data_IF_253216791190
#
_entry.id   IF_253216791190
#
_cell.length_a   1.000
_cell.length_b   1.000
_cell.length_c   1.000
_cell.angle_alpha   90.00
_cell.angle_beta   90.00
_cell.angle_gamma   90.00
#
_symmetry.space_group_name_H-M   'P 1'
#
loop_
_entity.id
_entity.type
_entity.pdbx_description
1 polymer ?
#
# COMPACT_ATOMS: atom_id res chain seq x y z
N UNK A 1 10.08 -0.33 33.04
CA UNK A 1 9.47 1.16 32.52
C UNK A 1 9.23 0.83 31.13
N UNK A 2 7.53 1.51 30.68
CA UNK A 2 7.03 0.97 29.22
C UNK A 2 7.66 2.30 28.73
N UNK A 3 8.51 2.11 27.64
CA UNK A 3 8.91 2.88 26.63
C UNK A 3 7.58 3.71 25.52
N UNK A 4 7.70 4.70 26.28
CA UNK A 4 6.67 5.56 25.82
C UNK A 4 7.06 5.72 24.61
N UNK A 5 6.30 5.46 22.93
CA UNK A 5 6.57 5.53 22.00
C UNK A 5 6.70 7.05 22.29
N UNK A 6 7.40 7.94 21.51
CA UNK A 6 7.87 8.90 21.10
C UNK A 6 8.86 8.60 19.63
N UNK A 7 7.80 9.22 18.81
CA UNK A 7 8.20 9.22 17.53
C UNK A 7 8.86 10.90 17.23
N UNK A 8 10.38 10.35 16.59
CA UNK A 8 11.28 11.99 16.64
C UNK A 8 11.56 12.27 15.39
N UNK A 9 11.19 13.21 14.78
CA UNK A 9 11.22 14.22 12.92
C UNK A 9 12.43 15.38 13.13
N UNK A 10 13.57 14.42 12.14
CA UNK A 10 14.54 15.54 12.15
C UNK A 10 14.08 16.34 10.76
N UNK A 11 14.10 17.78 11.10
CA UNK A 11 14.28 18.82 9.95
C UNK A 11 14.35 19.97 10.77
N UNK A 12 13.98 21.53 9.94
CA UNK A 12 13.92 22.41 9.67
C UNK A 12 13.02 22.98 10.82
N UNK A 13 12.94 23.51 12.22
CA UNK A 13 12.26 23.71 12.85
C UNK A 13 11.27 25.05 11.95
N UNK A 14 11.67 25.57 11.22
CA UNK A 14 10.69 26.46 10.24
C UNK A 14 9.72 25.71 9.20
N UNK A 15 10.10 24.78 9.03
CA UNK A 15 9.68 24.05 7.82
C UNK A 15 8.13 22.67 8.62
N UNK A 16 8.50 22.36 9.68
CA UNK A 16 7.76 21.42 10.28
C UNK A 16 6.62 22.29 11.05
N UNK A 17 6.86 23.26 11.80
CA UNK A 17 5.92 23.87 12.53
C UNK A 17 4.52 24.19 11.67
N UNK A 18 4.28 24.59 10.36
CA UNK A 18 2.94 24.40 9.92
C UNK A 18 2.60 23.47 9.45
N UNK A 19 3.43 22.21 9.16
CA UNK A 19 2.71 20.92 8.91
C UNK A 19 1.93 20.49 10.47
N UNK A 20 2.82 20.55 11.23
CA UNK A 20 2.04 19.82 12.21
C UNK A 20 1.13 20.87 13.24
N UNK A 21 0.72 22.16 12.63
CA UNK A 21 -0.38 23.20 12.93
C UNK A 21 -1.55 22.35 12.20
N UNK A 22 -1.41 22.36 10.86
CA UNK A 22 -1.99 21.65 9.72
C UNK A 22 -2.85 20.31 10.40
N UNK A 23 -1.80 19.57 10.19
CA UNK A 23 -2.35 17.80 11.22
C UNK A 23 -3.05 18.39 12.40
N UNK A 24 -2.82 18.84 13.16
CA UNK A 24 -3.51 19.09 14.54
C UNK A 24 -4.76 19.78 14.10
N UNK A 25 -5.19 20.71 13.55
CA UNK A 25 -6.36 21.25 13.17
C UNK A 25 -6.89 20.58 12.49
N UNK A 26 -6.58 19.76 11.01
CA UNK A 26 -7.45 18.40 10.83
C UNK A 26 -7.85 16.86 11.87
N UNK A 27 -7.19 17.13 12.41
CA UNK A 27 -7.44 16.26 13.81
C UNK A 27 -8.77 16.92 14.93
N UNK A 28 -9.13 18.10 14.63
CA UNK A 28 -9.61 18.76 15.38
C UNK A 28 -9.33 19.17 17.16
N UNK A 29 -7.87 19.47 17.03
CA UNK A 29 -7.13 20.16 17.92
C UNK A 29 -6.70 20.90 17.61
N UNK A 30 -6.37 22.00 18.83
CA UNK A 30 -5.50 22.76 19.22
C UNK A 30 -4.09 22.70 19.39
N UNK A 31 -3.17 23.50 18.91
CA UNK A 31 -1.54 23.78 19.51
C UNK A 31 -1.06 24.34 20.69
N UNK A 32 -0.78 23.63 21.49
CA UNK A 32 -0.07 24.79 22.76
C UNK A 32 1.79 24.35 22.12
N UNK A 33 2.27 25.46 21.78
CA UNK A 33 3.64 25.63 21.56
C UNK A 33 3.98 26.18 22.59
N UNK A 34 5.39 25.54 22.95
CA UNK A 34 6.50 25.91 24.48
C UNK A 34 7.62 25.86 23.80
N UNK A 35 7.52 27.45 23.76
CA UNK A 35 9.27 27.68 23.63
C UNK A 35 10.77 27.35 24.56
N UNK A 36 11.09 26.42 24.14
CA UNK A 36 12.31 26.02 25.07
C UNK A 36 13.25 27.52 25.57
N UNK A 37 13.56 28.22 25.14
CA UNK A 37 14.31 29.21 25.36
C UNK A 37 13.41 30.39 26.45
N UNK A 38 12.20 30.16 26.30
CA UNK A 38 11.22 30.92 27.16
C UNK A 38 11.32 30.68 28.47
N UNK A 39 11.53 29.32 28.84
CA UNK A 39 11.27 28.36 30.20
C UNK A 39 12.03 28.94 30.94
N UNK A 40 11.69 29.33 31.97
CA UNK A 40 12.48 29.62 33.33
C UNK A 40 12.37 28.98 34.74
N UNK A 41 11.87 27.71 34.82
CA UNK A 41 12.24 26.77 35.53
C UNK A 41 12.95 26.40 35.92
N UNK A 42 13.61 25.78 37.33
CA UNK A 42 14.61 24.91 37.34
C UNK A 42 14.65 23.40 37.11
N UNK A 43 15.52 22.49 37.44
CA UNK A 43 15.33 21.31 37.62
C UNK A 43 14.42 20.88 38.62
N UNK A 44 14.46 21.04 39.99
CA UNK A 44 13.42 20.51 40.78
C UNK A 44 11.94 20.89 40.42
N UNK A 45 11.89 22.24 39.78
CA UNK A 45 10.45 22.54 39.40
C UNK A 45 9.49 21.76 38.50
N UNK A 46 10.80 21.28 37.37
CA UNK A 46 10.58 20.53 36.30
C UNK A 46 9.29 19.55 36.24
N UNK A 47 9.02 18.90 37.68
CA UNK A 47 8.32 17.98 37.91
C UNK A 47 6.50 18.53 37.71
N UNK A 48 6.58 19.53 38.62
CA UNK A 48 5.42 20.21 38.59
C UNK A 48 5.16 21.37 37.37
N UNK A 49 5.65 21.33 36.56
CA UNK A 49 5.79 22.02 35.55
C UNK A 49 5.17 21.03 34.41
N UNK A 50 5.53 19.75 34.40
CA UNK A 50 5.28 19.05 33.70
C UNK A 50 3.77 18.86 34.07
N UNK A 51 3.74 18.72 35.10
CA UNK A 51 2.21 17.99 35.58
C UNK A 51 1.15 19.13 35.02
N UNK A 52 1.42 20.31 35.31
CA UNK A 52 0.70 21.23 34.89
C UNK A 52 0.38 21.92 33.34
N UNK A 53 1.32 22.01 32.32
CA UNK A 53 1.55 21.51 31.29
C UNK A 53 1.12 20.11 30.85
N UNK A 54 0.78 19.11 31.44
CA UNK A 54 0.06 18.09 30.78
C UNK A 54 -1.05 18.34 30.79
N UNK A 55 -1.90 18.86 32.46
CA UNK A 55 -3.06 19.01 32.93
C UNK A 55 -3.61 19.76 31.94
N UNK A 56 -3.09 21.22 31.47
CA UNK A 56 -3.94 21.88 30.61
C UNK A 56 -4.21 21.65 29.47
N UNK A 57 -2.75 21.07 28.44
CA UNK A 57 -2.66 20.45 26.94
C UNK A 57 -4.13 19.24 27.12
N UNK A 58 -4.55 18.60 28.50
CA UNK A 58 -5.71 17.75 28.40
C UNK A 58 -6.96 18.13 28.42
N UNK A 59 -7.06 18.95 29.57
CA UNK A 59 -8.34 19.82 29.52
C UNK A 59 -8.65 20.54 28.30
N UNK A 60 -7.80 21.40 27.76
CA UNK A 60 -8.47 22.20 26.68
C UNK A 60 -7.91 21.15 25.36
N UNK A 61 -7.73 19.86 25.35
CA UNK A 61 -7.79 19.31 24.19
C UNK A 61 -6.67 19.41 22.81
N UNK A 62 -5.56 20.11 23.49
CA UNK A 62 -4.23 20.66 22.68
C UNK A 62 -3.32 19.35 22.34
N UNK A 63 -2.67 19.58 21.35
CA UNK A 63 -1.02 19.32 20.83
C UNK A 63 -0.53 19.76 21.51
N UNK A 64 1.03 19.38 22.05
CA UNK A 64 1.83 19.82 22.57
C UNK A 64 3.08 20.01 21.46
N UNK A 65 3.46 20.95 21.21
CA UNK A 65 5.21 21.40 20.22
C UNK A 65 5.66 22.04 21.54
N UNK A 66 7.16 21.34 21.46
CA UNK A 66 8.10 21.63 21.96
C UNK A 66 9.29 22.07 21.34
N UNK A 67 9.72 23.18 21.40
CA UNK A 67 10.81 24.00 20.57
C UNK A 67 12.31 23.68 21.34
N UNK A 68 13.43 23.83 20.72
CA UNK A 68 14.58 23.83 21.26
C UNK A 68 14.86 24.87 22.28
N UNK A 69 15.50 23.72 23.29
CA UNK A 69 15.86 24.55 24.91
C UNK A 69 16.77 23.87 25.97
N UNK A 70 17.34 24.17 26.66
CA UNK A 70 17.84 23.43 27.36
C UNK A 70 17.37 22.23 28.81
N UNK A 71 16.16 22.64 28.72
CA UNK A 71 15.55 22.10 29.47
C UNK A 71 14.24 21.60 28.70
N UNK A 72 14.33 20.96 27.24
CA UNK A 72 13.60 20.22 26.81
C UNK A 72 12.98 18.93 26.51
N UNK A 73 14.43 18.28 26.69
CA UNK A 73 14.42 17.14 26.77
C UNK A 73 14.24 16.67 28.43
N UNK A 74 14.38 17.03 29.52
CA UNK A 74 14.24 16.81 30.88
C UNK A 74 12.58 16.78 30.74
N UNK A 75 11.47 17.92 30.42
CA UNK A 75 10.57 18.14 30.38
C UNK A 75 10.00 17.01 29.67
N UNK A 76 10.34 16.56 28.33
CA UNK A 76 9.66 15.65 27.54
C UNK A 76 9.91 14.51 27.78
N UNK A 77 10.15 13.92 28.81
CA UNK A 77 10.66 12.48 29.33
C UNK A 77 9.58 12.79 30.58
N UNK A 78 9.03 13.94 30.90
CA UNK A 78 8.50 13.71 32.44
C UNK A 78 6.90 13.94 31.81
N UNK A 79 6.32 14.59 30.31
CA UNK A 79 5.28 14.54 29.90
C UNK A 79 4.48 13.44 29.91
N UNK A 80 2.73 13.50 30.24
CA UNK A 80 2.09 12.99 30.25
C UNK A 80 1.01 12.12 29.19
N UNK A 81 1.81 12.94 28.30
CA UNK A 81 1.06 12.83 26.79
C UNK A 81 1.93 13.14 25.61
N UNK A 82 1.02 12.34 24.33
CA UNK A 82 2.23 12.40 23.53
C UNK A 82 2.55 14.03 22.59
N UNK A 83 3.47 14.21 22.14
CA UNK A 83 3.80 15.97 22.11
C UNK A 83 5.16 15.54 21.22
N UNK A 84 5.21 16.90 19.74
CA UNK A 84 6.13 16.64 19.14
C UNK A 84 7.80 17.30 19.55
N UNK A 85 8.30 17.22 18.73
CA UNK A 85 9.73 18.23 19.55
C UNK A 85 10.30 18.95 18.32
N UNK A 86 10.81 19.65 18.39
CA UNK A 86 11.49 20.94 17.54
C UNK A 86 12.77 20.98 18.04
N UNK A 87 14.05 20.45 18.00
CA UNK A 87 14.82 20.58 18.69
C UNK A 87 15.71 19.81 18.08
N UNK A 88 17.37 19.36 17.48
CA UNK A 88 18.34 18.89 17.82
C UNK A 88 18.50 17.36 18.87
N UNK A 89 18.41 16.53 18.01
CA UNK A 89 18.46 14.91 19.26
C UNK A 89 19.77 14.99 20.11
N UNK A 90 20.00 14.71 21.21
CA UNK A 90 20.96 14.20 21.80
C UNK A 90 21.16 12.90 21.43
N UNK A 91 22.89 12.64 21.29
CA UNK A 91 23.16 11.69 20.63
C UNK A 91 23.54 10.63 21.23
N UNK A 92 22.49 10.19 22.41
CA UNK A 92 22.23 9.16 23.65
C UNK A 92 20.59 8.48 23.29
N UNK A 93 20.39 8.94 21.58
CA UNK A 93 18.78 8.62 21.32
C UNK A 93 18.67 6.93 20.43
N UNK A 94 18.13 6.31 21.44
CA UNK A 94 17.93 4.92 20.41
C UNK A 94 17.38 4.47 19.29
N UNK A 95 16.45 5.51 19.25
CA UNK A 95 15.48 5.89 17.79
C UNK A 95 15.57 7.10 16.72
N UNK A 96 15.96 7.09 16.17
CA UNK A 96 15.80 8.36 14.93
C UNK A 96 15.17 7.90 14.06
N UNK A 97 14.30 8.46 13.41
CA UNK A 97 13.62 8.02 12.17
C UNK A 97 13.37 9.24 11.20
N UNK A 98 14.48 9.33 10.33
CA UNK A 98 14.61 10.82 9.19
C UNK A 98 13.31 10.63 8.58
N UNK A 99 12.16 11.42 8.82
CA UNK A 99 10.98 11.82 7.72
C UNK A 99 11.68 12.00 6.06
N UNK A 100 12.34 10.66 5.09
CA UNK A 100 12.62 10.80 3.86
C UNK A 100 11.54 11.17 3.68
N UNK A 101 11.77 12.39 2.27
CA UNK A 101 10.63 12.73 1.50
C UNK A 101 9.84 11.49 1.28
N UNK A 102 7.81 11.80 1.20
CA UNK A 102 7.40 10.60 0.64
C UNK A 102 7.52 9.61 -0.20
N UNK A 103 8.04 9.87 -1.30
CA UNK A 103 8.42 9.39 -2.28
C UNK A 103 9.75 8.48 -1.99
N UNK A 104 11.05 8.89 -1.67
CA UNK A 104 12.05 7.83 -1.27
C UNK A 104 12.21 6.78 -0.31
N UNK A 105 11.57 5.96 -1.07
CA UNK A 105 11.55 4.97 -0.48
C UNK A 105 12.85 4.18 -0.66
N UNK A 106 13.57 3.94 -1.52
CA UNK A 106 15.06 3.43 -1.71
C UNK A 106 16.03 3.45 -0.55
N UNK A 107 15.95 5.08 -0.27
CA UNK A 107 16.86 5.86 0.99
C UNK A 107 15.92 5.48 2.21
N UNK A 108 15.28 4.86 2.72
CA UNK A 108 14.36 4.38 3.73
C UNK A 108 15.45 3.14 4.10
N UNK A 109 14.88 2.13 2.93
CA UNK A 109 16.02 1.17 2.71
C UNK A 109 17.31 1.46 2.92
N UNK A 110 17.84 1.45 2.82
CA UNK A 110 19.58 2.19 2.48
C UNK A 110 19.66 2.63 3.94
N UNK A 111 19.38 3.44 4.02
CA UNK A 111 19.64 3.82 5.85
C UNK A 111 19.82 2.70 6.77
N UNK A 112 18.80 1.86 6.47
CA UNK A 112 18.17 0.94 8.09
C UNK A 112 19.16 -0.39 7.71
N UNK A 113 19.29 -0.52 6.66
CA UNK A 113 20.13 -1.99 6.14
C UNK A 113 21.24 -1.76 5.97
N UNK A 114 21.45 -3.07 6.95
CA UNK A 114 23.18 -2.96 7.05
C UNK A 114 24.22 -3.50 6.23
N UNK A 115 25.09 -2.91 5.98
CA UNK A 115 26.43 -2.98 4.72
C UNK A 115 26.52 -3.94 4.50
N UNK A 116 26.70 -5.47 5.47
CA UNK A 116 27.17 -6.27 5.31
C UNK A 116 26.41 -7.61 4.91
N UNK A 117 24.62 -7.42 4.45
CA UNK A 117 24.11 -7.50 3.88
C UNK A 117 24.53 -8.45 2.69
N UNK A 118 24.57 -10.17 2.28
CA UNK A 118 24.38 -10.33 0.47
C UNK A 118 23.34 -9.88 0.03
N UNK A 119 24.03 -9.69 -1.22
CA UNK A 119 23.12 -8.95 -2.85
C UNK A 119 22.46 -7.34 -1.99
N UNK A 120 22.75 -7.06 -0.83
CA UNK A 120 21.98 -5.64 -0.44
C UNK A 120 21.20 -4.68 -1.83
N UNK A 121 22.07 -4.43 -2.37
CA UNK A 121 21.27 -3.23 -3.20
C UNK A 121 20.28 -3.79 -4.14
N UNK A 122 20.80 -5.38 -5.02
CA UNK A 122 19.59 -5.89 -5.46
C UNK A 122 18.39 -6.36 -4.74
N UNK A 123 18.37 -6.43 -3.22
CA UNK A 123 17.48 -6.91 -2.06
C UNK A 123 17.00 -5.65 -1.65
N UNK A 124 16.88 -4.82 -1.45
CA UNK A 124 16.24 -3.07 -1.37
C UNK A 124 15.52 -2.81 -2.85
N UNK A 125 16.24 -2.65 -4.39
CA UNK A 125 15.80 -2.40 -5.29
C UNK A 125 14.11 -3.64 -5.77
N UNK A 126 14.61 -4.49 -5.36
CA UNK A 126 13.36 -6.05 -4.99
C UNK A 126 12.34 -5.56 -4.62
N UNK A 127 12.79 -4.86 -3.36
CA UNK A 127 11.50 -4.88 -2.20
C UNK A 127 10.67 -3.37 -2.68
N UNK A 128 11.81 -2.46 -2.81
CA UNK A 128 11.33 -1.23 -3.17
C UNK A 128 10.42 -1.16 -4.56
N UNK A 129 10.82 -2.12 -5.37
CA UNK A 129 9.91 -1.91 -6.80
C UNK A 129 8.37 -3.05 -6.40
N UNK A 130 8.41 -3.63 -5.22
CA UNK A 130 7.09 -4.30 -5.55
C UNK A 130 6.02 -3.97 -3.97
N UNK A 131 6.94 -3.55 -2.39
CA UNK A 131 6.65 -3.10 -1.38
C UNK A 131 6.32 -1.62 -1.59
N UNK A 132 4.72 -0.87 -0.79
CA UNK A 132 4.89 -0.05 -0.20
C UNK A 132 5.12 -0.04 0.99
N UNK A 133 5.94 -0.26 1.94
CA UNK A 133 6.30 0.07 3.29
C UNK A 133 5.98 0.99 3.73
N UNK A 134 5.46 0.87 5.01
CA UNK A 134 5.69 2.39 6.17
C UNK A 134 7.18 2.55 6.57
N UNK A 135 7.78 3.29 7.03
CA UNK A 135 9.17 3.56 7.93
C UNK A 135 9.35 2.47 8.89
N UNK A 136 8.15 2.16 9.75
CA UNK A 136 8.27 1.03 10.74
C UNK A 136 7.80 -0.08 10.38
N UNK A 137 7.37 -0.08 9.41
CA UNK A 137 7.41 -1.77 8.64
C UNK A 137 8.89 -1.96 8.50
N UNK A 138 9.51 -1.08 7.06
CA UNK A 138 10.62 -1.01 7.12
C UNK A 138 11.72 -1.88 7.73
N UNK A 139 11.67 -0.83 9.30
CA UNK A 139 12.53 -1.37 10.33
C UNK A 139 12.71 -2.60 11.21
N UNK A 140 10.82 -2.78 10.57
CA UNK A 140 10.60 -4.02 11.39
C UNK A 140 11.21 -5.31 10.60
N UNK A 141 11.16 -5.48 9.43
CA UNK A 141 11.30 -6.19 8.39
C UNK A 141 12.88 -6.19 8.82
N UNK A 142 13.84 -5.47 8.40
CA UNK A 142 14.87 -5.38 8.88
C UNK A 142 15.47 -6.10 10.02
N UNK A 143 14.87 -5.91 11.37
CA UNK A 143 14.79 -6.53 12.42
C UNK A 143 15.38 -7.68 12.29
N UNK A 144 14.07 -8.20 11.72
CA UNK A 144 13.46 -9.19 11.28
C UNK A 144 14.77 -10.42 10.77
N UNK A 145 15.18 -9.75 9.56
CA UNK A 145 16.06 -10.43 9.06
C UNK A 145 17.35 -10.29 9.79
N UNK A 146 17.90 -9.63 10.39
CA UNK A 146 18.67 -9.67 11.55
C UNK A 146 18.97 -10.85 12.51
N UNK A 147 17.54 -10.81 13.11
CA UNK A 147 17.51 -12.14 14.39
C UNK A 147 17.15 -13.45 13.21
N UNK A 148 17.19 -13.12 11.95
CA UNK A 148 17.01 -14.76 10.74
C UNK A 148 15.70 -15.15 10.99
N UNK A 149 14.54 -14.67 11.40
CA UNK A 149 13.30 -14.95 11.18
C UNK A 149 12.65 -14.56 9.66
N UNK A 150 13.45 -14.48 8.83
CA UNK A 150 13.37 -14.47 7.50
C UNK A 150 14.52 -14.50 6.42
N UNK A 151 14.35 -15.53 5.74
CA UNK A 151 15.75 -15.65 4.42
C UNK A 151 16.40 -14.07 3.87
N UNK A 152 15.84 -13.54 3.64
CA UNK A 152 15.98 -12.36 2.93
C UNK A 152 14.88 -10.80 3.02
N UNK A 153 15.20 -9.46 2.83
CA UNK A 153 14.51 -8.27 3.17
C UNK A 153 12.88 -8.73 2.28
N UNK A 154 12.58 -9.82 0.87
CA UNK A 154 11.83 -10.18 0.42
C UNK A 154 10.66 -10.66 1.41
N UNK A 155 10.99 -11.71 1.81
CA UNK A 155 10.65 -12.83 2.98
C UNK A 155 9.74 -11.82 4.15
N UNK A 156 10.93 -11.08 4.42
CA UNK A 156 10.82 -9.87 5.81
C UNK A 156 9.65 -9.20 5.44
N UNK A 157 9.58 -8.20 4.29
CA UNK A 157 8.63 -7.58 3.85
C UNK A 157 7.22 -8.19 3.84
N UNK A 158 7.19 -9.43 2.83
CA UNK A 158 6.00 -10.29 2.23
C UNK A 158 5.22 -10.88 3.46
N UNK A 159 6.14 -10.91 5.12
CA UNK A 159 5.27 -11.36 6.21
C UNK A 159 4.95 -10.26 7.08
N UNK A 160 4.46 -9.36 6.69
CA UNK A 160 3.97 -7.52 7.10
C UNK A 160 3.32 -7.53 6.26
N UNK A 161 2.93 -8.01 5.50
CA UNK A 161 1.45 -7.76 4.53
C UNK A 161 0.78 -8.87 4.52
N UNK A 162 1.08 -10.01 4.92
CA UNK A 162 0.19 -10.98 4.71
C UNK A 162 -0.80 -10.98 5.60
N UNK A 163 -0.68 -10.39 7.12
CA UNK A 163 -1.89 -10.20 7.76
C UNK A 163 -2.74 -8.91 7.56
N UNK A 164 -2.85 -8.48 6.67
CA UNK A 164 -3.68 -6.90 6.62
C UNK A 164 -4.56 -7.21 5.60
N UNK A 165 -5.19 -8.61 5.07
CA UNK A 165 -6.15 -8.17 4.00
C UNK A 165 -7.42 -8.99 4.42
N UNK A 166 -7.17 -9.60 6.38
CA UNK A 166 -8.86 -9.86 6.63
C UNK A 166 -9.46 -11.30 6.09
N UNK A 167 -10.85 -11.20 6.20
CA UNK A 167 -11.74 -12.14 5.31
C UNK A 167 -11.97 -11.74 4.06
N UNK A 168 -11.82 -10.72 3.51
CA UNK A 168 -12.20 -10.83 2.32
C UNK A 168 -11.21 -10.86 0.53
N UNK A 169 -10.11 -11.31 1.50
CA UNK A 169 -9.02 -12.09 0.24
C UNK A 169 -8.71 -13.23 0.82
N UNK A 170 -8.24 -13.96 -0.02
CA UNK A 170 -7.66 -15.28 0.67
C UNK A 170 -5.91 -15.57 -0.13
N UNK A 171 -5.36 -15.61 0.49
CA UNK A 171 -3.86 -16.36 -0.24
C UNK A 171 -3.79 -17.67 -1.24
N UNK A 172 -3.31 -16.99 -2.14
CA UNK A 172 -3.04 -18.18 -3.11
C UNK A 172 -2.02 -18.47 -3.59
N UNK A 173 -1.29 -20.12 -3.10
CA UNK A 173 -0.25 -20.62 -3.60
C UNK A 173 0.04 -20.40 -5.03
N UNK A 174 0.85 -20.04 -5.95
CA UNK A 174 1.23 -20.03 -7.13
C UNK A 174 1.74 -21.27 -7.41
N UNK A 175 1.32 -22.15 -7.65
CA UNK A 175 2.36 -23.25 -7.81
C UNK A 175 2.40 -23.57 -9.84
N UNK A 176 1.15 -23.25 -10.64
CA UNK A 176 1.27 -23.31 -11.81
C UNK A 176 3.12 -22.48 -12.13
N UNK A 177 3.45 -23.04 -13.75
CA UNK A 177 4.40 -22.75 -14.13
C UNK A 177 4.06 -22.22 -15.76
N UNK A 178 4.44 -21.96 -16.48
CA UNK A 178 4.67 -21.71 -18.28
C UNK A 178 3.86 -23.00 -18.54
N UNK A 179 5.17 -23.73 -18.20
CA UNK A 179 5.28 -25.11 -18.90
C UNK A 179 3.53 -25.95 -18.41
N UNK A 180 2.99 -25.71 -17.39
CA UNK A 180 1.59 -25.98 -17.37
C UNK A 180 0.45 -25.76 -17.75
N UNK A 181 0.69 -24.66 -18.87
CA UNK A 181 -0.34 -23.63 -19.84
C UNK A 181 -0.23 -24.54 -20.99
N UNK A 182 -1.51 -24.93 -21.56
CA UNK A 182 -1.27 -25.99 -22.86
C UNK A 182 -2.56 -24.26 -23.74
N UNK A 183 -1.57 -23.34 -24.04
CA UNK A 183 -2.54 -22.30 -24.71
C UNK A 183 -1.87 -22.43 -26.59
N UNK A 184 -2.65 -21.86 -27.41
CA UNK A 184 -2.12 -21.55 -28.32
C UNK A 184 -0.62 -20.40 -28.59
N UNK A 185 -0.07 -20.30 -29.49
CA UNK A 185 0.93 -19.29 -29.56
C UNK A 185 1.09 -17.74 -28.99
N UNK A 186 -0.28 -17.48 -29.99
CA UNK A 186 -1.15 -15.93 -29.69
C UNK A 186 -1.06 -15.38 -28.00
N UNK A 187 -1.77 -16.38 -27.40
CA UNK A 187 -1.83 -16.38 -25.66
C UNK A 187 -0.97 -17.10 -25.44
N UNK A 188 0.15 -17.46 -25.65
CA UNK A 188 1.27 -17.44 -24.85
C UNK A 188 2.33 -16.03 -25.16
N UNK A 189 2.22 -15.97 -26.50
CA UNK A 189 2.90 -14.38 -26.28
C UNK A 189 1.80 -13.59 -25.78
N UNK A 190 1.15 -13.33 -25.99
CA UNK A 190 0.61 -12.29 -24.91
C UNK A 190 0.33 -11.86 -23.62
N UNK A 191 0.84 -13.43 -22.96
CA UNK A 191 0.94 -13.47 -21.51
C UNK A 191 2.42 -13.10 -21.58
N UNK A 192 3.61 -13.40 -22.11
CA UNK A 192 4.47 -13.01 -21.68
C UNK A 192 5.33 -11.76 -22.21
N UNK A 193 4.44 -10.72 -22.95
CA UNK A 193 4.53 -9.27 -23.35
C UNK A 193 3.70 -8.65 -22.04
N UNK A 194 2.54 -9.48 -21.64
CA UNK A 194 1.85 -8.50 -19.96
C UNK A 194 3.04 -8.89 -18.33
N UNK A 195 3.73 -9.99 -18.58
CA UNK A 195 4.75 -10.11 -17.64
C UNK A 195 6.07 -9.58 -17.95
N UNK A 196 6.62 -9.29 -19.33
CA UNK A 196 7.43 -8.97 -19.57
C UNK A 196 7.21 -7.37 -19.22
N UNK A 197 6.08 -6.70 -19.45
CA UNK A 197 5.39 -5.23 -19.37
C UNK A 197 5.92 -5.17 -17.85
N UNK A 198 5.10 -5.97 -17.05
CA UNK A 198 5.16 -5.44 -15.18
C UNK A 198 6.24 -5.55 -14.76
N UNK A 199 7.11 -6.95 -15.22
CA UNK A 199 8.62 -6.92 -14.44
C UNK A 199 9.55 -5.51 -14.96
N UNK A 200 9.09 -4.98 -16.10
CA UNK A 200 10.26 -4.10 -16.41
C UNK A 200 9.08 -2.15 -16.27
N UNK A 201 8.23 -2.68 -15.28
CA UNK A 201 7.16 -1.53 -15.53
C UNK A 201 8.09 -0.02 -14.48
N UNK A 202 8.97 -0.53 -13.55
CA UNK A 202 9.49 1.09 -13.50
C UNK A 202 10.45 1.45 -13.64
N UNK A 203 10.97 0.51 -14.83
CA UNK A 203 12.21 1.31 -15.67
C UNK A 203 10.98 1.97 -17.08
N UNK A 204 9.99 0.99 -17.67
CA UNK A 204 8.83 2.08 -18.45
C UNK A 204 8.13 3.69 -17.89
N UNK A 205 7.76 3.04 -16.90
CA UNK A 205 6.89 4.70 -16.17
C UNK A 205 7.94 5.35 -15.85
N UNK A 206 8.65 5.10 -14.84
CA UNK A 206 9.72 6.29 -13.96
C UNK A 206 10.69 6.31 -14.45
N UNK A 207 11.74 5.42 -14.77
CA UNK A 207 13.45 5.86 -15.47
C UNK A 207 13.04 6.59 -16.97
N UNK A 208 11.97 6.24 -17.85
CA UNK A 208 11.79 6.54 -18.61
C UNK A 208 10.78 7.96 -18.88
N UNK A 209 10.24 7.99 -17.92
CA UNK A 209 9.42 9.03 -17.79
C UNK A 209 7.72 8.98 -18.05
N UNK A 210 7.33 7.67 -18.52
CA UNK A 210 6.14 7.71 -18.93
C UNK A 210 5.40 8.05 -18.09
N UNK A 211 5.02 7.70 -16.52
CA UNK A 211 4.43 8.02 -15.53
C UNK A 211 4.31 9.55 -15.41
N UNK A 212 5.16 10.59 -15.71
CA UNK A 212 4.78 11.91 -15.84
C UNK A 212 3.38 12.22 -16.82
N UNK A 213 3.01 12.02 -18.05
CA UNK A 213 2.28 12.08 -18.30
C UNK A 213 0.75 11.59 -18.11
N UNK A 214 0.65 10.68 -17.48
CA UNK A 214 -0.73 9.98 -16.88
C UNK A 214 -0.60 9.81 -15.03
N UNK A 215 -1.80 10.37 -14.53
CA UNK A 215 -2.14 9.99 -13.05
C UNK A 215 -2.75 8.03 -13.08
N UNK A 216 -3.55 8.21 -14.27
CA UNK A 216 -4.16 6.88 -14.12
C UNK A 216 -3.41 5.73 -15.10
N UNK A 217 -3.57 4.51 -15.17
CA UNK A 217 -3.17 3.36 -15.98
C UNK A 217 -0.98 2.93 -15.61
N UNK A 218 -1.36 3.06 -14.60
CA UNK A 218 -0.12 2.22 -14.04
C UNK A 218 0.15 0.82 -13.70
N UNK A 219 -1.15 0.43 -14.12
CA UNK A 219 -1.38 -0.62 -13.40
C UNK A 219 -1.81 -1.48 -14.75
N UNK A 220 -1.82 -3.22 -14.26
CA UNK A 220 -2.97 -4.14 -15.31
C UNK A 220 -3.68 -4.49 -14.72
N UNK A 221 -4.97 -4.44 -15.60
CA UNK A 221 -6.38 -5.34 -15.39
C UNK A 221 -6.04 -5.89 -16.99
N UNK A 222 -6.11 -8.03 -16.29
CA UNK A 222 -6.09 -8.67 -16.91
C UNK A 222 -7.33 -9.53 -16.96
N UNK A 223 -8.35 -10.13 -18.22
CA UNK A 223 -9.71 -10.66 -18.39
C UNK A 223 -9.14 -12.06 -18.97
N UNK A 224 -9.34 -13.10 -18.42
CA UNK A 224 -9.50 -14.57 -18.84
C UNK A 224 -10.92 -15.07 -18.66
N UNK A 225 -10.84 -14.94 -20.20
CA UNK A 225 -12.26 -15.58 -20.15
C UNK A 225 -12.20 -17.04 -21.27
N UNK A 226 -13.43 -18.11 -21.18
CA UNK A 226 -13.48 -19.16 -21.28
C UNK A 226 -14.80 -20.22 -20.99
N UNK A 227 -14.06 -21.79 -21.45
CA UNK A 227 -15.20 -22.94 -20.62
C UNK A 227 -14.46 -23.10 -19.30
N UNK A 228 -15.44 -23.42 -18.37
CA UNK A 228 -15.12 -23.92 -16.92
C UNK A 228 -13.61 -24.94 -17.26
N UNK A 229 -13.00 -25.21 -16.91
CA UNK A 229 -11.81 -26.21 -16.78
C UNK A 229 -10.82 -25.56 -17.89
N UNK A 230 -10.71 -24.42 -18.16
CA UNK A 230 -9.48 -23.77 -19.47
C UNK A 230 -8.59 -23.59 -18.39
N UNK A 231 -7.97 -23.81 -17.14
CA UNK A 231 -6.60 -22.98 -16.50
C UNK A 231 -6.97 -21.55 -16.65
N UNK A 232 -7.74 -21.01 -16.40
CA UNK A 232 -8.17 -19.22 -16.78
C UNK A 232 -6.99 -19.13 -15.31
N UNK A 233 -7.64 -19.33 -14.10
CA UNK A 233 -7.15 -18.95 -12.43
C UNK A 233 -5.53 -20.09 -12.42
N UNK A 234 -5.19 -21.15 -13.20
CA UNK A 234 -3.94 -21.37 -13.52
C UNK A 234 -2.96 -20.41 -14.44
N UNK A 235 -3.52 -19.46 -15.41
CA UNK A 235 -3.09 -18.46 -16.11
C UNK A 235 -2.55 -17.78 -15.10
N UNK A 236 -3.06 -16.84 -14.47
CA UNK A 236 -2.87 -15.83 -12.97
C UNK A 236 -1.91 -16.58 -11.99
N UNK A 237 -2.13 -17.70 -12.22
CA UNK A 237 -0.55 -18.11 -10.82
C UNK A 237 0.75 -17.96 -11.98
N UNK A 238 0.41 -19.10 -13.22
CA UNK A 238 2.07 -18.97 -13.70
C UNK A 238 2.42 -17.45 -14.19
N UNK A 239 1.73 -16.09 -14.52
CA UNK A 239 2.21 -14.61 -14.40
C UNK A 239 2.39 -14.15 -13.25
N UNK A 240 2.07 -14.81 -12.05
CA UNK A 240 2.58 -13.84 -10.88
C UNK A 240 4.13 -14.46 -10.36
N UNK A 241 4.03 -16.08 -10.42
CA UNK A 241 5.18 -16.79 -10.79
C UNK A 241 6.58 -16.35 -11.28
N UNK A 242 5.91 -16.02 -12.51
CA UNK A 242 7.49 -15.16 -13.21
C UNK A 242 7.53 -13.80 -13.39
N UNK A 243 6.74 -13.38 -13.07
CA UNK A 243 6.71 -11.71 -12.09
C UNK A 243 8.25 -11.80 -11.45
N UNK A 244 8.38 -12.67 -10.25
CA UNK A 244 9.41 -13.26 -9.60
C UNK A 244 10.50 -12.10 -9.57
N UNK A 245 10.99 -10.96 -9.40
CA UNK A 245 12.11 -10.27 -9.71
C UNK A 245 13.26 -11.13 -9.38
N UNK A 246 14.16 -10.44 -10.21
CA UNK A 246 15.94 -11.40 -10.00
C UNK A 246 16.39 -10.53 -8.42
N UNK A 247 16.61 -12.03 -7.60
CA UNK A 247 16.66 -11.93 -6.14
C UNK A 247 15.68 -12.03 -5.40
N UNK A 248 14.48 -11.58 -6.05
CA UNK A 248 13.19 -11.73 -4.91
C UNK A 248 12.47 -13.15 -5.05
N UNK A 249 11.35 -13.37 -3.64
CA UNK A 249 10.47 -14.45 -3.92
C UNK A 249 9.17 -14.40 -5.11
N UNK A 250 8.38 -15.31 -4.87
CA UNK A 250 7.04 -14.89 -6.39
C UNK A 250 6.88 -13.68 -5.15
N UNK A 251 5.56 -12.94 -6.30
CA UNK A 251 4.77 -11.97 -5.95
C UNK A 251 3.43 -12.87 -5.29
N UNK A 252 2.71 -12.19 -4.43
CA UNK A 252 1.92 -12.74 -3.79
C UNK A 252 0.77 -12.57 -4.43
N UNK A 253 0.09 -13.31 -4.43
CA UNK A 253 -1.41 -13.65 -5.47
C UNK A 253 -2.36 -13.66 -4.46
N UNK A 254 -3.71 -13.06 -4.60
CA UNK A 254 -4.65 -12.54 -3.75
C UNK A 254 -6.13 -12.80 -4.10
N UNK A 255 -6.79 -14.37 -3.92
CA UNK A 255 -8.16 -14.14 -4.50
C UNK A 255 -9.32 -13.38 -3.35
N UNK A 256 -10.09 -12.59 -4.56
CA UNK A 256 -10.64 -11.86 -3.61
C UNK A 256 -12.07 -12.60 -3.88
N UNK A 257 -12.44 -12.58 -2.26
CA UNK A 257 -14.06 -12.93 -2.56
C UNK A 257 -15.09 -12.15 -2.88
N UNK A 258 -15.50 -12.20 -4.09
CA UNK A 258 -16.37 -11.54 -5.18
C UNK A 258 -17.92 -11.43 -4.48
N UNK A 259 -18.54 -12.46 -3.93
CA UNK A 259 -19.69 -12.64 -3.30
C UNK A 259 -19.33 -12.37 -2.10
N UNK A 260 -18.64 -12.11 -1.08
CA UNK A 260 -18.30 -11.60 -0.06
C UNK A 260 -18.66 -9.71 -0.06
N UNK A 261 -18.20 -9.35 -1.12
CA UNK A 261 -17.80 -7.90 -1.55
C UNK A 261 -19.07 -7.36 -1.67
N UNK A 262 -20.14 -8.28 -2.02
CA UNK A 262 -21.67 -7.69 -2.43
C UNK A 262 -22.60 -7.90 -1.40
N UNK A 263 -22.09 -7.41 -0.11
CA UNK A 263 -23.30 -7.52 0.99
C UNK A 263 -24.03 -6.32 0.67
N UNK A 264 -25.68 -6.66 1.51
CA UNK A 264 -26.80 -6.30 1.32
C UNK A 264 -26.56 -4.38 1.73
N UNK A 265 -25.57 -3.75 1.72
CA UNK A 265 -25.55 -2.64 2.62
C UNK A 265 -25.08 -1.77 2.03
N UNK A 266 -24.72 -0.85 0.72
CA UNK A 266 -24.63 0.24 -0.49
C UNK A 266 -23.11 1.01 0.08
N UNK A 267 -22.71 0.91 1.53
CA UNK A 267 -21.96 1.88 1.62
C UNK A 267 -20.88 0.66 2.86
N UNK A 268 -20.98 -0.16 3.28
CA UNK A 268 -19.82 -0.86 3.25
C UNK A 268 -18.81 -1.62 2.21
N UNK A 269 -19.83 -1.81 0.99
CA UNK A 269 -18.77 -2.32 -0.04
C UNK A 269 -17.68 -1.50 -0.40
N UNK A 270 -18.29 -0.02 -0.22
CA UNK A 270 -16.60 0.52 -1.70
C UNK A 270 -15.97 0.94 0.32
N UNK A 271 -16.13 0.46 1.25
CA UNK A 271 -14.96 0.60 2.04
C UNK A 271 -14.43 -0.36 2.23
N UNK A 272 -15.06 -1.83 1.86
CA UNK A 272 -14.40 -3.25 1.47
C UNK A 272 -13.13 -2.66 0.86
N UNK A 273 -13.70 -2.67 -0.42
CA UNK A 273 -13.24 -2.58 -1.85
C UNK A 273 -12.15 -1.36 -1.57
N UNK A 274 -12.30 -0.39 -1.14
CA UNK A 274 -11.07 0.52 -0.55
C UNK A 274 -9.82 0.03 0.41
N UNK A 275 -10.52 -0.84 1.03
CA UNK A 275 -9.78 -1.63 2.39
C UNK A 275 -9.02 -2.72 1.29
N UNK A 276 -9.01 -3.25 0.55
CA UNK A 276 -8.62 -4.37 -0.44
C UNK A 276 -7.39 -3.93 -1.02
N UNK A 277 -7.72 -2.89 -1.82
CA UNK A 277 -7.35 -2.61 -2.70
C UNK A 277 -5.91 -1.64 -1.90
N UNK A 278 -6.61 -0.96 -1.28
CA UNK A 278 -4.95 -0.53 -0.26
C UNK A 278 -4.18 -1.23 -0.10
N UNK A 279 -5.05 -2.24 0.53
CA UNK A 279 -3.85 -3.45 1.54
C UNK A 279 -2.79 -4.18 0.11
N UNK A 280 -3.38 -4.46 -0.99
CA UNK A 280 -2.57 -4.90 -2.02
C UNK A 280 -2.00 -3.85 -3.02
N UNK A 281 -2.08 -2.82 -2.38
CA UNK A 281 -1.24 -1.56 -3.19
C UNK A 281 0.28 -1.59 -2.28
N UNK A 282 -0.23 -1.64 -0.98
CA UNK A 282 1.32 -1.76 -0.02
C UNK A 282 1.59 -3.22 -0.44
N UNK A 283 1.26 -4.12 -0.56
CA UNK A 283 2.07 -5.15 -0.70
C UNK A 283 2.68 -5.35 -2.17
N UNK A 284 2.31 -4.72 -3.47
CA UNK A 284 2.46 -4.69 -4.33
C UNK A 284 1.79 -6.33 -4.92
N UNK A 285 1.35 -6.76 -4.41
CA UNK A 285 0.06 -8.18 -4.35
C UNK A 285 -0.28 -8.25 -5.99
N UNK A 286 -0.08 -9.55 -6.46
CA UNK A 286 -1.61 -9.79 -7.68
C UNK A 286 -2.92 -9.97 -6.98
N UNK A 287 -3.93 -9.46 -7.72
CA UNK A 287 -5.18 -9.82 -7.47
C UNK A 287 -5.91 -10.48 -8.37
N UNK A 288 -6.93 -11.69 -7.56
CA UNK A 288 -7.49 -12.50 -8.93
C UNK A 288 -8.41 -12.35 -8.33
N UNK A 289 -9.77 -11.97 -9.09
CA UNK A 289 -11.17 -11.61 -9.53
C UNK A 289 -11.66 -12.75 -9.89
N UNK A 290 -12.12 -13.91 -9.10
CA UNK A 290 -12.47 -15.36 -9.64
C UNK A 290 -13.96 -15.45 -10.20
N UNK A 291 -14.37 -15.98 -11.18
CA UNK A 291 -15.86 -16.20 -11.74
C UNK A 291 -16.27 -14.61 -11.06
N UNK A 292 -16.68 -13.72 -11.96
CA UNK A 292 -16.34 -12.17 -11.75
C UNK A 292 -18.28 -11.56 -12.32
N UNK A 293 -18.80 -13.39 -13.27
CA UNK A 293 -19.66 -12.81 -13.94
C UNK A 293 -21.02 -12.52 -13.32
N UNK A 294 -21.43 -12.94 -12.09
CA UNK A 294 -22.25 -12.25 -10.58
C UNK A 294 -22.19 -10.78 -10.62
N UNK A 295 -21.19 -10.32 -11.01
CA UNK A 295 -21.32 -8.63 -10.99
C UNK A 295 -21.45 -8.34 -12.31
N UNK A 296 -21.66 -8.73 -13.34
CA UNK A 296 -22.09 -8.06 -14.72
C UNK A 296 -22.91 -8.43 -15.32
N UNK A 297 -24.21 -7.43 -14.52
CA UNK A 297 -25.48 -7.71 -14.86
C UNK A 297 -25.73 -8.13 -16.61
N UNK A 298 -26.65 -8.92 -16.80
CA UNK A 298 -27.39 -9.09 -17.98
C UNK A 298 -27.33 -6.98 -19.12
N UNK A 299 -26.97 -7.08 -20.14
CA UNK A 299 -27.54 -5.52 -20.52
C UNK A 299 -28.87 -6.50 -20.91
N UNK A 300 -30.18 -5.75 -20.41
CA UNK A 300 -31.66 -5.60 -20.00
C UNK A 300 -31.90 -4.44 -20.80
N UNK A 301 -32.24 -4.20 -22.10
CA UNK A 301 -32.56 -3.06 -22.72
C UNK A 301 -33.97 -2.85 -22.39
N UNK A 302 -34.17 -3.28 -21.84
CA UNK A 302 -35.43 -2.18 -20.61
C UNK A 302 -34.92 -2.46 -19.42
N UNK A 303 -34.64 -1.12 -18.74
CA UNK A 303 -34.21 -1.27 -17.29
C UNK A 303 -35.31 -0.87 -16.80
N UNK A 304 -35.77 -2.18 -16.06
CA UNK A 304 -37.53 -2.44 -15.34
C UNK A 304 -37.10 -2.26 -13.76
N UNK A 305 -36.24 -2.44 -13.33
CA UNK A 305 -35.99 -3.05 -11.52
C UNK A 305 -34.51 -1.64 -10.93
N UNK A 306 -34.98 -1.47 -9.96
CA UNK A 306 -34.20 -1.06 -9.18
C UNK A 306 -33.01 -1.37 -8.98
N UNK A 307 -32.45 -2.99 -8.95
CA UNK A 307 -31.92 -3.24 -8.92
C UNK A 307 -30.49 -3.55 -10.10
N UNK A 308 -31.10 -3.27 -11.90
CA UNK A 308 -29.62 -2.71 -12.35
C UNK A 308 -29.13 -1.55 -12.25
N UNK A 309 -30.01 -0.73 -11.49
CA UNK A 309 -29.26 0.82 -11.32
C UNK A 309 -28.31 0.96 -10.66
N UNK A 310 -28.25 -0.37 -9.39
CA UNK A 310 -27.15 -0.76 -8.58
C UNK A 310 -25.89 -1.05 -9.03
N UNK A 311 -26.29 -2.24 -9.92
CA UNK A 311 -25.35 -3.50 -10.21
C UNK A 311 -24.46 -2.39 -11.17
N UNK A 312 -24.79 -1.24 -12.01
CA UNK A 312 -23.82 -0.37 -13.11
C UNK A 312 -22.83 0.47 -11.71
N UNK A 313 -23.40 0.94 -10.65
CA UNK A 313 -22.96 1.44 -9.81
C UNK A 313 -21.52 1.08 -9.23
N UNK A 314 -21.46 -0.23 -8.42
CA UNK A 314 -20.69 -1.25 -8.28
C UNK A 314 -19.29 -1.83 -9.00
N UNK A 315 -20.20 -2.18 -10.04
CA UNK A 315 -19.10 -1.98 -11.19
C UNK A 315 -18.42 -1.13 -11.48
N UNK A 316 -18.96 0.22 -11.66
CA UNK A 316 -18.07 1.72 -12.18
C UNK A 316 -17.09 2.07 -11.03
N UNK A 317 -17.78 1.57 -9.78
CA UNK A 317 -16.36 1.88 -9.01
C UNK A 317 -15.50 0.67 -8.63
N UNK A 318 -15.80 -0.91 -9.05
CA UNK A 318 -14.63 -1.59 -9.64
C UNK A 318 -13.79 -0.95 -10.35
N UNK A 319 -14.49 -0.77 -11.73
CA UNK A 319 -13.47 -0.40 -12.75
C UNK A 319 -12.27 0.92 -12.00
N UNK A 320 -12.97 1.53 -11.72
CA UNK A 320 -12.16 2.94 -10.99
C UNK A 320 -11.22 2.89 -10.13
N UNK A 321 -11.58 1.89 -9.48
CA UNK A 321 -10.65 0.81 -8.25
C UNK A 321 -9.51 0.20 -9.08
N UNK A 322 -9.60 -0.80 -10.05
CA UNK A 322 -8.36 -0.88 -11.01
C UNK A 322 -7.75 -0.28 -11.98
N UNK A 323 -8.23 0.64 -12.57
CA UNK A 323 -7.54 1.94 -13.13
C UNK A 323 -6.62 2.78 -12.06
N UNK A 324 -7.01 2.43 -10.78
CA UNK A 324 -6.01 3.09 -9.91
C UNK A 324 -5.02 2.24 -9.50
N UNK A 325 -5.23 0.86 -9.24
CA UNK A 325 -4.63 0.13 -9.28
C UNK A 325 -3.25 -0.06 -10.04
N UNK A 326 -1.88 0.13 -9.25
CA UNK A 326 -0.75 -0.29 -9.75
C UNK A 326 -0.13 -1.44 -10.05
N UNK A 327 -0.70 -2.60 -9.69
CA UNK A 327 0.06 -4.01 -9.93
C UNK A 327 -1.14 -4.58 -10.65
N UNK A 328 -0.88 -5.84 -10.74
CA UNK A 328 -1.85 -6.92 -11.56
C UNK A 328 -3.03 -7.22 -11.17
N UNK A 329 -4.19 -6.93 -11.76
CA UNK A 329 -5.14 -7.72 -11.51
C UNK A 329 -6.04 -8.41 -12.49
N UNK A 330 -6.32 -9.45 -12.04
CA UNK A 330 -6.60 -10.98 -13.11
C UNK A 330 -8.21 -10.77 -13.02
N UNK A 331 -8.80 -10.79 -13.64
CA UNK A 331 -10.67 -11.42 -13.76
C UNK A 331 -10.42 -12.35 -14.44
N UNK A 332 -11.61 -13.35 -13.97
CA UNK A 332 -11.72 -14.57 -14.62
C UNK A 332 -13.51 -14.40 -14.98
N UNK A 333 -13.93 -15.21 -15.80
CA UNK A 333 -15.24 -14.96 -17.28
C UNK A 333 -15.49 -16.17 -17.58
N UNK A 334 -16.52 -16.45 -17.83
CA UNK A 334 -17.18 -17.84 -18.28
C UNK A 334 -17.46 -17.23 -19.50
N UNK A 335 -16.64 -18.09 -21.00
CA UNK A 335 -16.93 -17.67 -21.92
C UNK A 335 -18.75 -17.30 -22.85
N UNK A 336 -19.93 -17.89 -22.21
CA UNK A 336 -20.79 -17.19 -22.53
C UNK A 336 -21.63 -15.69 -22.05
N UNK A 337 -20.93 -15.58 -20.86
CA UNK A 337 -20.94 -14.45 -19.76
C UNK A 337 -20.34 -13.18 -20.52
N UNK A 338 -19.31 -13.30 -21.30
CA UNK A 338 -18.31 -12.38 -22.32
C UNK A 338 -19.49 -11.39 -23.12
N UNK A 339 -20.06 -12.26 -23.81
CA UNK A 339 -20.76 -11.16 -25.51
C UNK A 339 -21.78 -10.39 -24.11
N UNK A 340 -22.32 -10.58 -23.37
CA UNK A 340 -23.52 -9.44 -23.13
C UNK A 340 -23.12 -8.77 -21.32
N UNK A 341 -21.99 -8.78 -21.32
CA UNK A 341 -21.15 -8.16 -20.21
C UNK A 341 -20.74 -6.77 -20.60
N UNK A 342 -21.07 -6.21 -19.33
CA UNK A 342 -20.73 -4.32 -19.43
C UNK A 342 -19.41 -4.00 -19.81
N UNK A 343 -18.75 -5.01 -18.93
CA UNK A 343 -17.16 -5.13 -19.78
C UNK A 343 -16.40 -5.20 -20.61
N UNK A 344 -17.27 -5.90 -21.71
CA UNK A 344 -16.72 -5.74 -23.13
C UNK A 344 -17.37 -4.62 -24.06
N UNK A 345 -18.15 -3.68 -23.79
CA UNK A 345 -18.54 -2.18 -23.87
C UNK A 345 -17.71 -1.43 -23.72
N UNK A 346 -17.05 -1.64 -22.08
CA UNK A 346 -16.25 -0.48 -21.66
C UNK A 346 -14.71 -0.70 -22.20
N UNK A 347 -14.26 -2.16 -22.14
CA UNK A 347 -13.04 -2.37 -22.52
C UNK A 347 -12.86 -1.39 -24.59
N UNK A 348 -14.27 -1.67 -25.14
CA UNK A 348 -13.85 -1.74 -26.46
C UNK A 348 -14.17 0.19 -26.67
N UNK A 349 -14.61 0.65 -25.30
CA UNK A 349 -14.89 2.14 -25.58
C UNK A 349 -13.95 2.92 -25.25
N UNK A 350 -12.72 2.57 -24.00
CA UNK A 350 -12.23 3.67 -23.53
C UNK A 350 -10.75 3.06 -24.03
N UNK A 351 -10.36 4.18 -25.04
CA UNK A 351 -8.83 4.71 -24.98
C UNK A 351 -8.13 4.73 -24.02
N UNK A 352 -8.66 4.37 -22.61
CA UNK A 352 -7.80 4.42 -21.43
C UNK A 352 -6.74 3.11 -20.94
N UNK A 353 -7.06 1.97 -21.56
CA UNK A 353 -6.48 0.64 -21.43
C UNK A 353 -5.85 0.28 -22.01
N UNK A 354 -4.53 1.13 -22.67
CA UNK A 354 -3.35 1.10 -23.56
C UNK A 354 -2.31 0.15 -23.44
N UNK A 355 -3.11 -0.78 -22.49
CA UNK A 355 -2.47 -2.47 -22.71
C UNK A 355 -3.28 -3.93 -22.07
N UNK A 356 -4.33 -3.34 -22.81
CA UNK A 356 -5.56 -4.83 -23.03
C UNK A 356 -5.17 -5.45 -24.53
N UNK A 357 -4.16 -6.62 -24.41
CA UNK A 357 -4.46 -7.83 -25.29
C UNK A 357 -5.46 -8.57 -24.69
N UNK A 358 -6.60 -8.77 -25.51
CA UNK A 358 -7.57 -10.27 -25.99
C UNK A 358 -6.59 -11.18 -25.45
N UNK A 359 -6.55 -11.57 -24.24
CA UNK A 359 -6.25 -13.55 -24.16
C UNK A 359 -7.38 -14.20 -23.74
N UNK A 360 -7.84 -14.98 -24.86
CA UNK A 360 -8.72 -15.99 -24.99
C UNK A 360 -9.98 -15.58 -25.35
#
# INVERSE_FOLDING_TARGET
>A
MRHKPSAFYHGDAAALLPVICEVSHALGHGVLFLDGALMQFSLDELAGAACRITRDAMLCGRVLVLSDGPMIWALSKRLGVPHFMMTTAPEDMDHAVALAPPNDAVGAWETRVPDGLHNRDAQIAAVCGSYQLTPAQVERSVRGGGYGLAPDLWHAAQAHVSNTMGPLAERVEARARWDDLILPVAQKQALSQMTTFLTHRGQVIDDWGFGASSTRGLGMAAVFFGPSGTGKTTAAEAIVREMAPDGGGPVPLYRVNVAGLVSKYIGEKAKNFACVFEAVRRSGAALLFDGVEGLFGKRTTQVKDSNDKHSNAELGFLLQCLEAYPGIACLTLQARDFAGCCLAGCIASQTLLSGLHEVL
#
